data_IF_130849462646
#
_entry.id   IF_130849462646
#
_cell.length_a   1.000
_cell.length_b   1.000
_cell.length_c   1.000
_cell.angle_alpha   90.00
_cell.angle_beta   90.00
_cell.angle_gamma   90.00
#
_symmetry.space_group_name_H-M   'P 1'
#
loop_
_entity.id
_entity.type
_entity.pdbx_description
1 polymer ?
#
# COMPACT_ATOMS: atom_id res chain seq x y z
N UNK A 1 -31.49 34.16 54.65
CA UNK A 1 -32.19 33.30 54.40
C UNK A 1 -32.25 33.20 52.82
N UNK A 2 -31.57 32.95 51.87
CA UNK A 2 -32.01 32.48 50.48
C UNK A 2 -31.11 31.64 50.46
N UNK A 3 -31.51 30.12 50.57
CA UNK A 3 -31.46 29.14 49.95
C UNK A 3 -31.56 28.68 48.22
N UNK A 4 -30.67 28.15 47.06
CA UNK A 4 -31.15 27.98 46.13
C UNK A 4 -30.30 28.93 44.72
N UNK A 5 -28.92 28.90 44.07
CA UNK A 5 -28.01 27.51 43.63
C UNK A 5 -28.90 27.26 42.17
N UNK A 6 -27.74 27.18 41.25
CA UNK A 6 -27.35 26.75 40.65
C UNK A 6 -27.88 26.88 39.34
N UNK A 7 -28.94 27.39 38.75
CA UNK A 7 -29.27 28.07 37.13
C UNK A 7 -28.44 28.87 36.24
N UNK A 8 -27.65 29.16 36.20
CA UNK A 8 -27.11 30.17 35.73
C UNK A 8 -26.26 30.10 34.55
N UNK A 9 -25.88 29.05 34.39
CA UNK A 9 -24.97 28.24 33.42
C UNK A 9 -24.89 27.26 32.60
N UNK A 10 -25.49 26.32 31.79
CA UNK A 10 -25.65 25.55 30.91
C UNK A 10 -27.52 25.14 30.25
N UNK A 11 -27.67 26.23 29.41
CA UNK A 11 -27.87 24.84 28.34
C UNK A 11 -28.26 25.56 27.04
N UNK A 12 -26.90 25.87 26.00
CA UNK A 12 -26.69 25.20 25.00
C UNK A 12 -27.35 25.30 24.20
N UNK A 13 -28.09 25.53 23.46
CA UNK A 13 -27.91 25.51 21.87
C UNK A 13 -28.13 24.18 21.53
N UNK A 14 -29.18 23.26 21.58
CA UNK A 14 -29.66 22.61 21.04
C UNK A 14 -31.28 21.93 20.97
N UNK A 15 -31.54 22.13 19.57
CA UNK A 15 -32.74 21.24 19.26
C UNK A 15 -33.34 22.25 17.99
N UNK A 16 -33.24 23.31 17.24
CA UNK A 16 -33.96 23.73 16.28
C UNK A 16 -34.62 22.25 15.09
N UNK A 17 -34.36 20.89 15.21
CA UNK A 17 -34.57 19.89 14.39
C UNK A 17 -35.52 19.12 14.73
N UNK A 18 -36.24 19.11 16.21
CA UNK A 18 -37.73 18.34 16.49
C UNK A 18 -39.11 19.22 15.72
N UNK A 19 -39.36 19.62 15.47
CA UNK A 19 -40.34 20.19 14.94
C UNK A 19 -40.90 20.24 13.58
N UNK A 20 -42.31 19.54 12.77
CA UNK A 20 -42.45 19.63 11.49
C UNK A 20 -42.52 21.07 10.93
N UNK A 21 -42.01 21.14 9.30
CA UNK A 21 -42.25 22.82 8.60
C UNK A 21 -43.59 22.64 8.57
N UNK A 22 -44.60 21.87 8.57
CA UNK A 22 -45.73 21.84 7.54
C UNK A 22 -46.38 22.30 9.10
N UNK A 23 -46.72 21.28 9.97
CA UNK A 23 -47.68 21.43 10.86
C UNK A 23 -47.15 21.90 12.47
N UNK A 24 -46.22 21.95 12.35
CA UNK A 24 -45.27 22.48 14.28
C UNK A 24 -45.44 21.25 14.87
N UNK A 25 -45.62 19.89 15.01
CA UNK A 25 -45.82 18.63 15.30
C UNK A 25 -44.78 18.03 15.69
N UNK A 26 -44.19 17.62 16.64
CA UNK A 26 -43.19 17.01 16.89
C UNK A 26 -42.94 16.01 16.09
N UNK A 27 -41.71 16.04 15.82
CA UNK A 27 -41.40 14.74 14.83
C UNK A 27 -40.71 13.49 15.56
N UNK A 28 -41.26 12.13 15.05
CA UNK A 28 -40.43 11.06 15.20
C UNK A 28 -39.56 10.05 14.78
N UNK A 29 -38.34 9.57 15.54
CA UNK A 29 -37.47 9.66 14.83
C UNK A 29 -37.50 7.85 14.56
N UNK A 30 -37.38 7.16 13.11
CA UNK A 30 -37.77 5.99 12.96
C UNK A 30 -36.65 5.52 12.66
N UNK A 31 -35.97 4.70 12.73
CA UNK A 31 -35.03 3.41 11.96
C UNK A 31 -35.18 2.37 10.62
N UNK A 32 -35.24 2.85 9.35
CA UNK A 32 -35.59 2.01 8.58
C UNK A 32 -34.39 0.61 8.28
N UNK A 33 -35.28 -0.64 7.88
CA UNK A 33 -34.62 -1.86 7.49
C UNK A 33 -33.20 -1.38 6.79
N UNK A 34 -33.02 -0.57 6.15
CA UNK A 34 -31.52 -0.30 5.32
C UNK A 34 -30.96 0.50 6.09
N UNK A 35 -31.04 1.19 7.30
CA UNK A 35 -30.50 1.10 8.72
C UNK A 35 -30.17 2.61 8.39
N UNK A 36 -31.33 3.44 7.00
CA UNK A 36 -31.35 5.03 7.54
C UNK A 36 -32.05 5.41 8.72
N UNK A 37 -32.16 6.72 9.02
CA UNK A 37 -32.63 6.82 9.93
C UNK A 37 -33.54 8.26 9.91
N UNK A 38 -34.97 8.39 9.94
CA UNK A 38 -35.48 9.21 9.50
C UNK A 38 -36.65 9.92 10.40
N UNK A 39 -36.65 11.56 10.28
CA UNK A 39 -38.31 11.90 11.03
C UNK A 39 -39.15 12.06 10.87
N UNK A 40 -40.07 11.59 11.17
CA UNK A 40 -41.38 11.17 10.37
C UNK A 40 -42.47 12.17 11.14
N UNK A 41 -43.42 12.92 10.54
CA UNK A 41 -44.78 13.61 11.02
C UNK A 41 -46.10 12.87 10.77
N UNK A 42 -47.03 13.52 12.16
CA UNK A 42 -48.31 12.71 11.69
C UNK A 42 -49.29 12.96 10.95
N UNK A 43 -48.51 14.37 10.09
CA UNK A 43 -49.21 14.70 8.71
C UNK A 43 -48.59 14.21 7.87
N UNK A 44 -47.68 12.92 7.52
CA UNK A 44 -47.13 12.71 6.52
C UNK A 44 -45.55 13.00 5.90
N UNK A 45 -45.31 14.23 6.39
CA UNK A 45 -43.89 15.07 6.39
C UNK A 45 -43.02 13.73 7.19
N UNK A 46 -41.60 13.70 6.02
CA UNK A 46 -40.97 12.93 7.05
C UNK A 46 -38.86 13.18 5.97
N UNK A 47 -37.99 13.36 6.89
CA UNK A 47 -36.93 13.55 6.08
C UNK A 47 -35.87 12.93 7.05
N UNK A 48 -35.21 12.78 5.98
CA UNK A 48 -34.04 11.70 6.19
C UNK A 48 -32.89 12.75 7.37
N UNK A 49 -32.25 11.77 8.61
CA UNK A 49 -31.57 12.70 9.23
C UNK A 49 -30.39 11.86 9.01
N UNK A 50 -30.25 10.66 9.25
CA UNK A 50 -28.77 9.93 8.58
C UNK A 50 -28.93 8.68 7.75
N UNK A 51 -27.93 8.62 6.78
CA UNK A 51 -27.62 7.24 6.34
C UNK A 51 -26.58 6.99 7.06
N UNK A 52 -26.83 5.03 6.79
CA UNK A 52 -26.04 4.25 7.38
C UNK A 52 -24.69 4.09 5.95
N UNK A 53 -23.80 4.92 6.78
CA UNK A 53 -22.49 4.18 5.87
C UNK A 53 -22.25 2.83 6.15
N UNK A 54 -22.61 1.91 4.97
CA UNK A 54 -22.20 0.85 4.60
C UNK A 54 -20.86 0.55 5.38
N UNK A 55 -20.20 -0.40 6.27
CA UNK A 55 -18.84 -0.75 6.66
C UNK A 55 -18.55 -1.30 5.41
N UNK A 56 -17.76 -0.92 4.42
CA UNK A 56 -16.90 -1.12 3.31
C UNK A 56 -15.93 -1.70 4.20
N UNK A 57 -15.96 -3.37 4.18
CA UNK A 57 -14.69 -4.16 4.36
C UNK A 57 -13.93 -3.89 3.29
N UNK A 58 -12.30 -3.35 3.90
CA UNK A 58 -11.04 -3.85 2.83
C UNK A 58 -9.90 -5.17 3.50
N UNK A 59 -10.43 -6.22 2.85
CA UNK A 59 -10.06 -7.35 3.55
C UNK A 59 -8.34 -7.57 3.30
N UNK A 60 -8.00 -6.66 1.26
CA UNK A 60 -6.90 -6.85 1.17
C UNK A 60 -5.78 -5.58 1.28
N UNK A 61 -4.64 -5.91 2.00
CA UNK A 61 -3.60 -4.67 2.34
C UNK A 61 -1.97 -5.21 1.30
N UNK A 62 -2.00 -4.27 1.30
CA UNK A 62 -0.43 -4.17 0.99
C UNK A 62 0.45 -4.22 1.72
N UNK A 63 1.49 -5.10 1.46
CA UNK A 63 2.74 -5.55 2.28
C UNK A 63 3.52 -4.69 2.69
N UNK A 64 3.85 -4.20 1.52
CA UNK A 64 4.70 -2.67 1.24
C UNK A 64 4.35 -1.69 1.73
N UNK A 65 2.89 -0.50 1.86
CA UNK A 65 2.57 0.21 2.47
C UNK A 65 1.33 0.34 3.30
N UNK A 66 1.16 -1.03 3.34
CA UNK A 66 -0.14 -1.15 4.81
C UNK A 66 -1.37 -0.87 4.06
N UNK A 67 -1.37 0.00 2.26
CA UNK A 67 -2.84 0.63 2.22
C UNK A 67 -3.85 -0.77 1.82
N UNK A 68 -5.14 -0.29 2.28
CA UNK A 68 -6.37 -1.58 1.79
C UNK A 68 -7.22 -1.60 0.85
N UNK A 69 -7.21 -2.77 0.49
CA UNK A 69 -8.03 -2.50 -1.05
C UNK A 69 -9.25 -3.40 -0.76
N UNK A 70 -10.74 -2.88 -1.36
CA UNK A 70 -11.92 -3.68 -1.24
C UNK A 70 -11.44 -4.94 -1.96
N UNK A 71 -11.56 -4.88 -3.05
CA UNK A 71 -10.82 -5.72 -3.84
C UNK A 71 -9.87 -6.11 -4.11
N UNK A 72 -8.80 -7.41 -4.38
CA UNK A 72 -8.13 -8.40 -4.82
C UNK A 72 -7.31 -7.47 -5.82
N UNK A 73 -8.04 -7.13 -7.23
CA UNK A 73 -7.70 -6.78 -8.45
C UNK A 73 -6.96 -5.09 -8.35
N UNK A 74 -7.56 -4.40 -7.33
CA UNK A 74 -7.02 -3.30 -7.08
C UNK A 74 -5.81 -3.08 -6.35
N UNK A 75 -5.91 -4.19 -5.30
CA UNK A 75 -4.02 -4.80 -4.52
C UNK A 75 -3.25 -5.09 -5.95
N UNK A 76 -4.02 -5.71 -6.66
CA UNK A 76 -2.95 -6.22 -7.64
C UNK A 76 -2.26 -5.45 -8.77
N UNK A 77 -3.84 -4.33 -9.00
CA UNK A 77 -2.75 -3.16 -9.72
C UNK A 77 -2.00 -2.09 -9.44
N UNK A 78 -2.60 -1.85 -7.89
CA UNK A 78 -1.45 -1.38 -7.35
C UNK A 78 -0.44 -1.71 -7.01
N UNK A 79 -0.07 -2.86 -6.92
CA UNK A 79 1.50 -3.23 -6.96
C UNK A 79 2.12 -3.81 -8.05
N UNK A 80 0.95 -3.70 -9.10
CA UNK A 80 1.61 -3.50 -10.50
C UNK A 80 1.79 -2.23 -11.17
N UNK A 81 1.54 -1.32 -10.95
CA UNK A 81 1.34 0.06 -11.44
C UNK A 81 2.84 0.60 -10.54
N UNK A 82 3.41 0.21 -9.96
CA UNK A 82 4.74 0.66 -9.55
C UNK A 82 4.71 2.21 -8.44
N UNK A 83 3.07 1.84 -7.95
CA UNK A 83 2.33 2.98 -7.11
C UNK A 83 3.13 3.39 -6.09
N UNK A 84 4.61 2.51 -5.31
CA UNK A 84 5.38 2.00 -4.60
C UNK A 84 6.71 2.79 -5.04
N UNK A 85 6.81 4.46 -4.27
CA UNK A 85 8.11 4.80 -4.12
C UNK A 85 9.53 3.78 -3.72
N UNK A 86 10.14 3.29 -4.49
CA UNK A 86 10.92 2.58 -3.69
C UNK A 86 11.89 3.53 -2.62
N UNK A 87 11.90 4.49 -3.46
CA UNK A 87 13.17 5.18 -2.01
C UNK A 87 12.26 6.02 -0.54
N UNK A 88 10.33 5.76 -0.74
CA UNK A 88 10.18 6.13 0.04
C UNK A 88 9.99 4.55 1.03
N UNK A 89 10.16 3.38 0.62
CA UNK A 89 10.08 2.11 1.42
C UNK A 89 11.68 1.89 2.06
N UNK A 90 12.76 2.52 1.49
CA UNK A 90 14.21 2.15 1.45
C UNK A 90 14.06 3.65 3.11
N UNK A 91 13.98 4.91 2.61
CA UNK A 91 13.72 5.83 3.80
C UNK A 91 13.38 5.24 4.88
N UNK A 92 12.47 4.53 4.45
CA UNK A 92 10.97 3.82 6.25
C UNK A 92 12.09 2.81 6.57
N UNK A 93 12.80 2.42 5.87
CA UNK A 93 13.35 0.91 6.91
C UNK A 93 15.09 1.57 7.31
N UNK A 94 15.28 2.93 6.85
CA UNK A 94 16.50 3.64 7.30
C UNK A 94 16.18 4.13 8.67
N UNK A 95 14.79 4.94 9.09
CA UNK A 95 14.15 5.26 10.02
C UNK A 95 14.00 4.04 10.89
N UNK A 96 14.55 3.16 10.68
CA UNK A 96 14.13 1.90 11.77
C UNK A 96 15.50 1.34 12.34
N UNK A 97 16.48 1.88 11.58
CA UNK A 97 17.70 1.81 11.98
C UNK A 97 18.36 0.24 11.15
N UNK A 98 17.64 -0.42 10.38
CA UNK A 98 17.71 -1.61 9.64
C UNK A 98 19.13 -1.35 8.92
N UNK A 99 19.86 -2.42 8.68
CA UNK A 99 21.16 -2.40 8.08
C UNK A 99 20.44 -3.27 6.41
N UNK A 100 21.18 -2.49 5.23
CA UNK A 100 20.87 -2.95 4.11
C UNK A 100 20.62 -4.98 4.11
N UNK A 101 21.66 -5.78 4.66
CA UNK A 101 20.90 -7.17 4.93
C UNK A 101 19.98 -7.37 5.54
N UNK A 102 20.02 -6.28 6.30
CA UNK A 102 17.94 -6.96 7.36
C UNK A 102 17.26 -6.65 6.62
N UNK A 103 17.27 -5.04 5.31
CA UNK A 103 16.23 -5.25 4.69
C UNK A 103 16.55 -6.14 3.30
N UNK A 104 17.22 -6.35 3.60
CA UNK A 104 16.57 -7.93 1.96
C UNK A 104 16.48 -9.24 2.34
N UNK A 105 16.86 -9.45 4.21
CA UNK A 105 15.93 -10.26 4.35
C UNK A 105 14.90 -10.32 4.20
N UNK A 106 14.43 -8.96 4.90
CA UNK A 106 12.77 -8.92 4.78
C UNK A 106 12.46 -9.10 3.45
N UNK A 107 12.65 -8.52 2.65
CA UNK A 107 11.95 -8.44 1.52
C UNK A 107 12.16 -9.78 1.17
N UNK A 108 13.26 -10.55 0.63
CA UNK A 108 13.13 -12.18 0.42
C UNK A 108 12.45 -12.88 1.06
N UNK A 109 11.85 -12.89 2.49
CA UNK A 109 10.73 -13.34 3.05
C UNK A 109 9.17 -12.92 2.83
N UNK A 110 9.31 -11.63 2.21
CA UNK A 110 8.10 -11.10 1.60
C UNK A 110 7.16 -12.41 0.86
N UNK A 111 6.11 -12.69 1.22
CA UNK A 111 4.71 -13.04 0.66
C UNK A 111 4.60 -12.68 -0.37
N UNK A 112 5.02 -11.93 -2.17
CA UNK A 112 4.14 -11.50 -2.83
C UNK A 112 2.33 -12.45 -3.34
N UNK A 113 1.26 -11.56 -3.85
CA UNK A 113 0.83 -12.22 -4.65
C UNK A 113 1.19 -13.21 -5.74
N UNK A 114 0.28 -13.94 -6.08
CA UNK A 114 0.26 -14.78 -7.05
C UNK A 114 0.56 -14.65 -8.45
N UNK A 115 0.07 -13.42 -8.80
CA UNK A 115 0.22 -12.26 -9.88
C UNK A 115 1.72 -11.20 -9.98
N UNK A 116 2.41 -11.38 -8.93
CA UNK A 116 3.39 -10.61 -8.86
C UNK A 116 4.51 -11.88 -8.38
N UNK A 117 5.72 -11.68 -9.79
CA UNK A 117 6.48 -12.61 -8.94
C UNK A 117 7.79 -12.05 -9.42
N UNK A 118 7.72 -10.72 -9.04
CA UNK A 118 8.88 -9.78 -9.22
C UNK A 118 8.89 -8.71 -8.04
N UNK A 119 9.52 -8.74 -6.93
CA UNK A 119 9.72 -7.82 -5.64
C UNK A 119 11.05 -6.99 -6.37
N UNK A 120 10.27 -5.49 -6.99
CA UNK A 120 10.65 -4.46 -6.95
C UNK A 120 12.15 -3.53 -6.05
N UNK A 121 11.22 -3.78 -4.83
CA UNK A 121 12.34 -3.24 -3.85
C UNK A 121 12.88 -3.98 -3.44
N UNK A 122 12.95 -5.30 -3.52
CA UNK A 122 14.53 -6.40 -3.86
C UNK A 122 15.75 -5.73 -4.41
N UNK A 123 14.91 -6.01 -5.85
CA UNK A 123 15.42 -5.39 -6.85
C UNK A 123 16.70 -4.01 -6.45
N UNK A 124 15.96 -3.07 -6.01
CA UNK A 124 16.54 -2.00 -6.01
C UNK A 124 17.90 -2.25 -4.38
N UNK A 125 17.58 -3.01 -3.29
CA UNK A 125 18.08 -3.59 -2.29
C UNK A 125 19.30 -3.79 -2.61
N UNK A 126 18.98 -5.11 -4.13
CA UNK A 126 20.36 -5.83 -4.50
C UNK A 126 21.03 -4.92 -4.96
N UNK A 127 20.52 -3.81 -6.23
CA UNK A 127 21.69 -2.96 -7.13
C UNK A 127 22.53 -2.17 -5.68
N UNK A 128 21.97 -1.59 -4.24
CA UNK A 128 22.14 -0.56 -3.80
C UNK A 128 23.40 -1.49 -2.89
N UNK A 129 23.13 -2.75 -2.51
CA UNK A 129 24.21 -3.24 -1.82
C UNK A 129 25.22 -3.53 -2.35
N UNK A 130 25.32 -3.54 -3.64
CA UNK A 130 26.35 -3.52 -4.75
C UNK A 130 26.80 -2.31 -5.62
N UNK A 131 26.48 -1.13 -4.58
CA UNK A 131 26.85 0.04 -5.09
C UNK A 131 26.37 1.00 -6.30
N UNK A 132 25.32 -0.22 -6.80
CA UNK A 132 25.05 0.01 -8.35
C UNK A 132 26.06 0.05 -9.40
N UNK A 133 27.50 -0.68 -9.03
CA UNK A 133 28.34 -1.50 -9.97
C UNK A 133 27.49 -2.77 -10.59
N UNK A 134 28.03 -3.29 -11.87
CA UNK A 134 27.82 -4.73 -12.17
C UNK A 134 28.67 -5.58 -11.06
N UNK A 135 28.71 -6.68 -11.28
CA UNK A 135 29.02 -7.62 -10.27
C UNK A 135 30.43 -8.08 -11.75
N UNK A 136 30.48 -8.51 -12.66
CA UNK A 136 31.02 -8.55 -13.63
C UNK A 136 32.40 -7.95 -14.09
N UNK A 137 31.81 -6.35 -14.10
CA UNK A 137 33.10 -5.66 -14.77
C UNK A 137 33.13 -4.21 -13.46
N UNK A 138 32.43 -4.43 -12.67
CA UNK A 138 32.55 -3.24 -11.53
C UNK A 138 32.24 -1.54 -12.28
N UNK A 139 31.77 -1.70 -13.94
CA UNK A 139 31.35 -0.21 -14.58
C UNK A 139 29.97 -0.02 -13.28
N UNK A 140 29.88 1.38 -12.79
CA UNK A 140 28.83 2.42 -12.21
C UNK A 140 27.89 2.40 -13.30
N UNK A 141 26.48 2.49 -12.55
CA UNK A 141 25.39 2.98 -13.25
C UNK A 141 25.29 4.08 -13.75
N UNK A 142 25.42 4.50 -15.39
CA UNK A 142 24.86 5.61 -15.89
C UNK A 142 23.34 5.54 -16.58
N UNK A 143 23.20 6.61 -17.28
CA UNK A 143 22.06 6.30 -18.27
C UNK A 143 22.31 6.03 -19.10
N UNK A 144 23.76 6.18 -19.52
CA UNK A 144 24.45 5.39 -20.94
C UNK A 144 23.59 3.85 -20.98
N UNK A 145 23.20 3.32 -22.18
CA UNK A 145 22.74 2.34 -22.59
C UNK A 145 23.67 1.02 -21.87
N UNK A 146 24.96 1.58 -22.11
CA UNK A 146 25.76 0.00 -21.83
C UNK A 146 26.37 0.15 -20.31
N UNK A 147 26.45 1.07 -19.76
CA UNK A 147 26.79 1.15 -18.43
C UNK A 147 25.39 0.97 -17.44
N UNK A 148 24.03 0.91 -18.28
CA UNK A 148 22.67 1.10 -16.97
C UNK A 148 22.82 -0.05 -16.56
N UNK A 149 22.02 -0.37 -15.16
CA UNK A 149 22.38 -1.10 -14.35
C UNK A 149 21.13 -1.99 -14.04
N UNK A 150 21.28 -3.21 -14.21
CA UNK A 150 19.81 -4.21 -13.96
C UNK A 150 20.16 -5.42 -13.01
N UNK A 151 19.21 -5.67 -12.32
CA UNK A 151 18.98 -6.80 -11.79
C UNK A 151 18.61 -7.81 -12.67
N UNK A 152 19.34 -9.44 -12.48
CA UNK A 152 19.25 -10.10 -13.33
C UNK A 152 18.48 -11.63 -12.66
N UNK A 153 17.85 -12.48 -12.96
CA UNK A 153 17.94 -13.77 -12.17
C UNK A 153 19.17 -14.77 -12.82
N UNK A 154 19.90 -15.74 -11.52
CA UNK A 154 20.68 -16.26 -12.35
C UNK A 154 19.83 -17.61 -12.72
N UNK A 155 18.84 -17.82 -12.26
CA UNK A 155 17.56 -18.86 -12.66
C UNK A 155 16.59 -18.08 -12.82
N UNK A 156 16.26 -17.85 -14.16
CA UNK A 156 15.04 -17.57 -14.34
C UNK A 156 13.96 -18.41 -13.59
N UNK A 157 13.07 -17.05 -13.65
CA UNK A 157 11.57 -17.27 -12.96
C UNK A 157 11.09 -18.00 -13.74
N UNK A 158 10.61 -18.51 -15.19
CA UNK A 158 10.35 -19.33 -16.10
C UNK A 158 11.01 -21.04 -16.11
N UNK A 159 12.07 -20.96 -15.31
CA UNK A 159 12.40 -22.08 -14.64
C UNK A 159 12.74 -22.64 -13.69
N UNK A 160 11.71 -21.96 -12.97
CA UNK A 160 11.55 -22.23 -11.39
C UNK A 160 12.59 -21.46 -10.15
N UNK A 161 13.23 -20.52 -10.80
CA UNK A 161 14.21 -19.71 -9.95
C UNK A 161 13.06 -18.95 -9.30
N UNK A 162 13.73 -18.59 -8.53
CA UNK A 162 13.02 -18.00 -7.25
C UNK A 162 13.18 -16.24 -6.98
N UNK A 163 12.18 -15.43 -6.79
CA UNK A 163 12.55 -14.06 -6.55
C UNK A 163 13.10 -13.64 -5.61
N UNK A 164 14.47 -14.16 -4.82
CA UNK A 164 14.90 -13.73 -4.03
C UNK A 164 16.52 -13.03 -4.29
N UNK A 165 17.43 -12.62 -2.86
CA UNK A 165 18.39 -12.04 -3.24
C UNK A 165 19.33 -13.07 -4.15
N UNK A 166 19.57 -13.85 -3.40
CA UNK A 166 20.90 -15.22 -3.51
C UNK A 166 20.56 -15.50 -5.18
N UNK A 167 19.56 -15.42 -5.84
CA UNK A 167 19.10 -15.58 -7.71
C UNK A 167 19.38 -14.63 -8.22
N UNK A 168 19.51 -13.14 -7.60
CA UNK A 168 19.76 -11.72 -8.20
C UNK A 168 21.26 -11.84 -8.27
N UNK A 169 21.73 -11.12 -9.56
CA UNK A 169 22.75 -10.50 -9.69
C UNK A 169 22.73 -9.43 -10.36
N UNK A 170 23.94 -8.28 -9.93
CA UNK A 170 23.33 -7.09 -10.72
C UNK A 170 24.87 -6.87 -11.71
N UNK A 171 23.94 -6.20 -12.99
CA UNK A 171 24.62 -6.63 -14.41
C UNK A 171 24.89 -5.01 -14.86
N UNK A 172 25.74 -5.17 -15.69
CA UNK A 172 25.19 -3.56 -16.62
C UNK A 172 24.38 -4.34 -18.26
N UNK A 173 24.18 -3.48 -18.67
CA UNK A 173 23.29 -3.88 -20.02
C UNK A 173 24.24 -4.37 -20.80
N UNK A 174 24.96 -4.45 -21.54
CA UNK A 174 26.34 -5.37 -22.02
C UNK A 174 25.83 -6.80 -21.64
N UNK A 175 26.68 -7.04 -20.34
CA UNK A 175 26.74 -8.17 -19.46
C UNK A 175 24.86 -8.81 -19.13
N UNK A 176 24.20 -7.91 -18.97
CA UNK A 176 23.06 -8.50 -19.19
C UNK A 176 22.55 -9.39 -20.70
N UNK A 177 22.82 -8.39 -21.57
CA UNK A 177 22.41 -8.96 -22.95
C UNK A 177 23.67 -10.12 -23.48
N UNK A 178 25.02 -10.41 -22.75
CA UNK A 178 25.57 -11.31 -23.06
C UNK A 178 25.55 -12.60 -22.27
N UNK A 179 24.65 -12.71 -20.98
CA UNK A 179 24.12 -13.83 -20.47
C UNK A 179 22.74 -14.42 -21.22
N UNK A 180 21.99 -13.35 -22.17
CA UNK A 180 20.61 -13.60 -22.45
C UNK A 180 21.16 -14.26 -23.81
N UNK A 181 22.07 -14.06 -24.20
CA UNK A 181 22.53 -14.45 -25.69
C UNK A 181 23.56 -15.96 -25.21
N UNK A 182 24.06 -16.43 -24.29
CA UNK A 182 24.31 -17.70 -23.85
C UNK A 182 26.23 -17.32 -24.26
N UNK A 183 26.57 -16.26 -24.33
CA UNK A 183 27.99 -15.67 -24.29
C UNK A 183 28.81 -15.72 -22.71
N UNK A 184 27.86 -15.51 -22.03
CA UNK A 184 28.49 -15.50 -20.67
C UNK A 184 27.24 -16.37 -19.81
N UNK A 185 28.72 -17.37 -18.75
CA UNK A 185 27.26 -17.85 -17.84
C UNK A 185 27.45 -17.23 -16.29
N UNK A 186 26.22 -17.11 -16.08
CA UNK A 186 26.17 -16.62 -14.47
C UNK A 186 26.33 -17.68 -13.30
N UNK A 187 26.57 -19.37 -13.87
CA UNK A 187 27.43 -20.51 -12.96
C UNK A 187 28.69 -20.11 -13.01
N UNK A 188 29.70 -19.45 -13.38
CA UNK A 188 30.93 -19.23 -13.58
C UNK A 188 31.29 -18.06 -12.37
N UNK A 189 30.46 -16.93 -12.06
CA UNK A 189 30.39 -16.01 -11.13
C UNK A 189 30.37 -16.60 -10.21
N UNK A 190 31.56 -17.21 -9.46
CA UNK A 190 31.34 -17.54 -7.83
C UNK A 190 31.89 -15.90 -7.26
N UNK A 191 30.88 -15.67 -6.44
CA UNK A 191 30.66 -14.77 -5.47
C UNK A 191 29.96 -14.94 -4.15
#
# INVERSE_FOLDING_TARGET
MRISERQSKREKNINLINFCPICDNFLRIKKKADGSVITICICGYSKVISIAKRKIKRPYSCQVCGKRFVELRSLIQHQKDKTHDVNDIYLRYLKQGLSLDQMINIEDSRKLPRKLNRNVVLSFLVKKKANFQCQICKVLGTDKQDSRIEAHHKIPLSQGGKDISTNLIVLCHKHHKQIHQGTLDTNILNF
#
